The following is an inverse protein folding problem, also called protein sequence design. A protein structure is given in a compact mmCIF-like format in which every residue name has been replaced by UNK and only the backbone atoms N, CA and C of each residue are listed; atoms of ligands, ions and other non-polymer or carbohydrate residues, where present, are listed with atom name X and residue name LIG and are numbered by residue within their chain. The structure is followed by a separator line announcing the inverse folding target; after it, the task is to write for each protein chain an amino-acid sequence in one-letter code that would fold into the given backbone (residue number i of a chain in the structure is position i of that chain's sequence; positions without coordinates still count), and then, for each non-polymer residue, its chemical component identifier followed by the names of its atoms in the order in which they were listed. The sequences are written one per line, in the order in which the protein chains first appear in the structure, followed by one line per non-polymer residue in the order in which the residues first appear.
data_IF_584766049234
#
_entry.id   IF_584766049234
#
_cell.length_a   1.000
_cell.length_b   1.000
_cell.length_c   1.000
_cell.angle_alpha   90.00
_cell.angle_beta   90.00
_cell.angle_gamma   90.00
#
_symmetry.space_group_name_H-M   'P 1'
#
loop_
_entity.id
_entity.type
_entity.pdbx_description
1 polymer ?
#
# COMPACT_ATOMS: atom_id res chain seq x y z
N UNK A 1 -15.65 60.46 -64.33
CA UNK A 1 -15.66 60.33 -62.43
C UNK A 1 -15.51 58.68 -62.42
N UNK A 2 -15.05 58.80 -61.44
CA UNK A 2 -14.64 57.67 -60.74
C UNK A 2 -15.70 57.42 -59.37
N UNK A 3 -16.13 55.97 -60.05
CA UNK A 3 -17.32 55.57 -58.50
C UNK A 3 -16.19 54.34 -58.28
N UNK A 4 -15.31 54.16 -57.27
CA UNK A 4 -15.12 53.34 -56.27
C UNK A 4 -15.97 52.47 -55.12
N UNK A 5 -16.56 51.29 -55.78
CA UNK A 5 -17.53 50.38 -54.89
C UNK A 5 -15.73 49.29 -54.12
N UNK A 6 -15.92 49.68 -52.97
CA UNK A 6 -14.81 48.95 -52.32
C UNK A 6 -15.91 47.65 -51.80
N UNK A 7 -15.24 46.57 -52.38
CA UNK A 7 -15.86 45.26 -51.91
C UNK A 7 -14.99 44.28 -50.54
N UNK A 8 -15.47 44.47 -49.64
CA UNK A 8 -15.18 43.60 -48.44
C UNK A 8 -14.95 41.92 -48.89
N UNK A 9 -13.82 41.75 -49.15
CA UNK A 9 -12.58 40.09 -49.21
C UNK A 9 -13.36 39.68 -48.00
N UNK A 10 -14.75 38.66 -47.61
CA UNK A 10 -15.08 38.01 -46.27
C UNK A 10 -14.08 36.56 -46.30
N UNK A 11 -12.87 37.33 -46.21
CA UNK A 11 -12.05 35.91 -45.87
C UNK A 11 -12.77 35.00 -44.98
N UNK A 12 -13.71 33.68 -45.74
CA UNK A 12 -14.25 32.78 -44.83
C UNK A 12 -13.48 31.99 -44.45
N UNK A 13 -12.57 31.77 -43.20
CA UNK A 13 -11.34 31.37 -42.35
C UNK A 13 -12.37 30.04 -41.96
N UNK A 14 -13.01 29.08 -42.79
CA UNK A 14 -13.18 27.97 -42.11
C UNK A 14 -12.67 26.89 -42.92
N UNK A 15 -11.17 26.83 -42.12
CA UNK A 15 -10.25 25.53 -43.02
C UNK A 15 -8.92 26.09 -41.59
N UNK A 16 -9.29 24.38 -40.91
CA UNK A 16 -8.15 24.41 -39.68
C UNK A 16 -8.31 23.64 -38.43
N UNK A 17 -10.04 23.62 -38.08
CA UNK A 17 -10.31 22.57 -37.14
C UNK A 17 -10.24 21.48 -37.77
N UNK A 18 -8.98 20.71 -38.33
CA UNK A 18 -8.87 19.08 -38.25
C UNK A 18 -9.17 18.74 -37.33
N UNK A 19 -9.49 17.99 -36.42
CA UNK A 19 -9.72 17.73 -35.23
C UNK A 19 -8.30 16.65 -35.18
N UNK A 20 -7.64 17.18 -34.47
CA UNK A 20 -6.72 16.00 -33.85
C UNK A 20 -7.38 15.15 -32.97
N UNK A 21 -8.10 13.92 -33.84
CA UNK A 21 -8.00 12.67 -32.90
C UNK A 21 -6.86 12.26 -32.70
N UNK A 22 -6.47 13.14 -31.65
CA UNK A 22 -5.37 12.06 -30.73
C UNK A 22 -6.07 10.50 -31.01
N UNK A 23 -5.19 9.94 -31.72
CA UNK A 23 -6.10 8.00 -31.20
C UNK A 23 -4.89 7.96 -29.82
N UNK A 24 -5.74 7.80 -29.01
CA UNK A 24 -5.57 7.00 -27.59
C UNK A 24 -5.21 6.20 -27.87
N UNK A 25 -4.40 5.42 -28.23
CA UNK A 25 -3.50 4.23 -28.58
C UNK A 25 -2.52 4.27 -28.38
N UNK A 26 -2.02 5.01 -26.85
CA UNK A 26 -0.76 4.91 -26.64
C UNK A 26 -0.64 4.37 -24.96
N UNK A 27 -1.38 4.03 -24.57
CA UNK A 27 -1.53 3.72 -22.75
C UNK A 27 -2.21 2.28 -22.65
N UNK A 28 -1.89 0.97 -23.90
CA UNK A 28 -2.57 -0.59 -23.44
C UNK A 28 -1.21 -1.11 -23.50
N UNK A 29 -0.61 -1.06 -22.21
CA UNK A 29 0.20 -2.25 -21.90
C UNK A 29 -0.58 -3.23 -21.60
N UNK A 30 -0.99 -4.32 -22.26
CA UNK A 30 -1.44 -5.86 -21.95
C UNK A 30 -0.25 -6.33 -21.79
N UNK A 31 0.62 -6.28 -20.89
CA UNK A 31 0.81 -8.12 -20.76
C UNK A 31 -0.21 -8.94 -20.40
N UNK A 32 -0.36 -10.05 -20.97
CA UNK A 32 -1.28 -11.29 -20.62
C UNK A 32 -0.14 -12.83 -20.22
N UNK A 33 -1.38 -13.34 -19.82
CA UNK A 33 -0.70 -14.86 -19.83
C UNK A 33 0.03 -15.43 -21.09
N UNK A 34 0.79 -15.84 -21.23
CA UNK A 34 1.95 -16.59 -22.00
C UNK A 34 1.21 -18.01 -22.18
N UNK A 35 1.56 -18.80 -22.96
CA UNK A 35 1.64 -20.45 -22.73
C UNK A 35 2.11 -21.29 -23.69
N UNK A 36 2.71 -21.99 -23.12
CA UNK A 36 3.85 -22.57 -24.48
C UNK A 36 2.70 -23.78 -24.81
N UNK A 37 3.30 -24.29 -26.01
CA UNK A 37 2.51 -25.07 -26.94
C UNK A 37 3.64 -26.39 -27.53
N UNK A 38 3.60 -27.38 -27.58
CA UNK A 38 4.15 -28.51 -27.87
C UNK A 38 3.90 -28.97 -28.67
N UNK A 39 3.61 -29.42 -30.32
CA UNK A 39 2.59 -29.96 -31.01
C UNK A 39 2.98 -31.58 -30.85
N UNK A 40 4.23 -31.82 -30.48
CA UNK A 40 4.65 -33.36 -30.32
C UNK A 40 4.26 -33.85 -28.43
N UNK A 41 3.92 -33.47 -28.11
CA UNK A 41 3.42 -33.70 -26.31
C UNK A 41 2.21 -34.25 -26.66
N UNK A 42 1.72 -35.18 -25.51
CA UNK A 42 0.61 -35.77 -25.36
C UNK A 42 -0.29 -34.64 -24.92
N UNK A 43 -1.64 -34.86 -25.25
CA UNK A 43 -2.65 -33.28 -25.05
C UNK A 43 -2.68 -32.79 -23.60
N UNK A 44 -2.22 -33.49 -23.03
CA UNK A 44 -2.17 -33.07 -21.88
C UNK A 44 -0.92 -31.88 -21.40
N UNK A 45 0.28 -32.47 -21.90
CA UNK A 45 1.07 -31.94 -21.54
C UNK A 45 1.27 -30.86 -22.61
N UNK A 46 0.58 -30.79 -24.06
CA UNK A 46 0.32 -29.78 -25.18
C UNK A 46 0.32 -28.28 -24.86
N UNK A 47 -0.08 -28.11 -23.74
CA UNK A 47 -0.47 -26.79 -23.43
C UNK A 47 -0.18 -26.61 -21.44
N UNK A 48 1.14 -25.85 -21.58
CA UNK A 48 1.84 -25.14 -20.26
C UNK A 48 1.97 -23.77 -20.16
N UNK A 49 1.09 -22.83 -19.06
CA UNK A 49 1.49 -21.90 -19.08
C UNK A 49 2.65 -21.40 -18.53
N UNK A 50 3.12 -20.78 -18.99
CA UNK A 50 4.31 -20.38 -18.84
C UNK A 50 5.32 -19.92 -17.61
N UNK A 51 4.45 -19.80 -16.69
CA UNK A 51 4.92 -19.84 -15.44
C UNK A 51 4.98 -20.68 -14.52
N UNK A 52 4.55 -21.84 -14.72
CA UNK A 52 4.44 -22.86 -14.10
C UNK A 52 5.68 -23.76 -14.84
N UNK A 53 5.70 -23.22 -15.90
CA UNK A 53 6.70 -24.23 -16.77
C UNK A 53 8.46 -23.43 -15.98
N UNK A 54 8.02 -22.04 -16.04
CA UNK A 54 9.72 -21.62 -15.21
C UNK A 54 9.74 -21.94 -14.06
N UNK A 55 8.93 -21.97 -13.25
CA UNK A 55 8.94 -22.39 -11.68
C UNK A 55 9.68 -23.79 -11.97
N UNK A 56 9.03 -25.02 -12.38
CA UNK A 56 9.44 -26.35 -12.60
C UNK A 56 11.04 -26.40 -12.61
N UNK A 57 11.39 -26.02 -14.26
CA UNK A 57 12.20 -25.87 -14.99
C UNK A 57 13.34 -25.23 -14.64
N UNK A 58 13.03 -24.01 -14.14
CA UNK A 58 13.96 -22.52 -14.53
C UNK A 58 14.56 -21.85 -12.75
N UNK A 59 13.18 -22.30 -11.93
CA UNK A 59 13.02 -21.91 -10.85
C UNK A 59 13.52 -23.46 -9.64
N UNK A 60 13.36 -24.48 -10.39
CA UNK A 60 13.35 -25.88 -9.46
C UNK A 60 12.09 -25.86 -8.43
N UNK A 61 11.25 -25.57 -8.52
CA UNK A 61 9.76 -25.49 -7.85
C UNK A 61 9.39 -26.69 -7.96
N UNK A 62 9.20 -27.54 -6.38
CA UNK A 62 8.33 -28.66 -6.01
C UNK A 62 6.78 -27.76 -6.91
N UNK A 63 6.20 -28.45 -7.71
CA UNK A 63 4.89 -28.04 -7.88
C UNK A 63 3.55 -28.85 -7.22
N UNK A 64 2.65 -27.92 -6.46
CA UNK A 64 1.21 -28.57 -5.63
C UNK A 64 0.23 -28.19 -6.47
N UNK A 65 0.12 -29.87 -7.67
CA UNK A 65 -1.03 -29.86 -8.38
C UNK A 65 -1.90 -30.34 -7.51
N UNK A 66 -2.75 -29.17 -6.87
CA UNK A 66 -3.93 -29.55 -6.97
C UNK A 66 -5.06 -30.50 -8.12
N UNK A 67 -4.97 -31.84 -8.10
CA UNK A 67 -5.74 -32.35 -9.02
C UNK A 67 -7.52 -32.63 -9.23
N UNK A 68 -8.16 -33.21 -9.80
CA UNK A 68 -9.24 -33.02 -9.60
C UNK A 68 -10.27 -31.73 -9.32
N UNK A 69 -9.50 -30.62 -8.86
CA UNK A 69 -10.28 -29.87 -8.03
C UNK A 69 -10.61 -28.67 -9.32
N UNK A 70 -12.02 -28.32 -9.69
CA UNK A 70 -12.13 -26.64 -10.56
C UNK A 70 -11.54 -25.64 -10.69
N UNK A 71 -11.06 -25.41 -11.33
CA UNK A 71 -9.73 -24.15 -11.44
C UNK A 71 -10.14 -22.77 -10.20
N UNK A 72 -11.44 -22.44 -9.70
CA UNK A 72 -11.63 -21.19 -9.22
C UNK A 72 -11.70 -21.88 -7.55
N UNK A 73 -11.51 -23.34 -7.04
CA UNK A 73 -11.50 -23.56 -5.68
C UNK A 73 -9.70 -23.94 -6.03
N UNK A 74 -9.32 -24.11 -6.83
CA UNK A 74 -7.70 -24.28 -6.80
C UNK A 74 -7.30 -22.55 -6.46
N UNK A 75 -7.72 -21.55 -7.03
CA UNK A 75 -7.11 -20.33 -7.09
C UNK A 75 -7.56 -19.87 -5.38
N UNK A 76 -9.20 -20.29 -4.78
CA UNK A 76 -9.16 -19.97 -3.28
C UNK A 76 -8.27 -20.74 -2.19
N UNK A 77 -8.29 -21.98 -2.44
CA UNK A 77 -7.13 -22.27 -2.03
C UNK A 77 -5.37 -21.75 -1.97
N UNK A 78 -4.78 -21.38 -2.78
CA UNK A 78 -3.85 -20.57 -3.29
C UNK A 78 -4.18 -19.32 -2.12
N UNK A 79 -4.91 -18.52 -2.61
CA UNK A 79 -5.13 -17.87 -2.12
C UNK A 79 -5.62 -17.51 -0.21
N UNK A 80 -6.06 -18.35 0.18
CA UNK A 80 -6.22 -18.55 1.20
C UNK A 80 -4.88 -19.02 1.70
N UNK A 81 -3.69 -19.74 1.21
CA UNK A 81 -2.25 -19.81 1.61
C UNK A 81 -1.68 -18.86 2.16
N UNK A 82 -2.17 -17.43 1.00
CA UNK A 82 -1.48 -16.78 1.38
C UNK A 82 -1.96 -15.18 2.31
N UNK A 83 -3.25 -15.88 2.88
CA UNK A 83 -3.78 -15.54 3.89
C UNK A 83 -3.06 -15.47 5.41
N UNK A 84 -2.32 -16.45 5.18
CA UNK A 84 -1.59 -16.73 6.67
C UNK A 84 -0.40 -15.93 6.66
N UNK A 85 0.40 -15.47 5.25
CA UNK A 85 1.82 -14.74 5.86
C UNK A 85 1.13 -13.02 5.19
N UNK A 86 0.13 -12.95 3.98
CA UNK A 86 -0.04 -11.66 3.79
C UNK A 86 -1.62 -11.96 3.54
N UNK A 87 -2.64 -11.04 4.48
CA UNK A 87 -3.79 -11.45 4.54
C UNK A 87 -4.82 -10.06 3.34
N UNK A 88 -3.56 -9.00 3.47
CA UNK A 88 -4.16 -8.20 2.64
C UNK A 88 -4.19 -8.29 1.05
N UNK A 89 -2.99 -8.63 0.84
CA UNK A 89 -2.99 -9.61 -0.58
C UNK A 89 -3.68 -10.55 -0.93
N UNK A 90 -4.35 -11.50 -0.12
CA UNK A 90 -5.15 -11.80 0.11
C UNK A 90 -6.72 -11.60 -0.26
N UNK A 91 -7.17 -10.73 0.59
CA UNK A 91 -7.95 -9.85 0.38
C UNK A 91 -8.22 -9.44 -1.17
N UNK A 92 -7.35 -8.54 -1.37
CA UNK A 92 -7.35 -8.46 -2.63
C UNK A 92 -7.77 -9.16 -4.09
N UNK A 93 -7.11 -10.53 -3.70
CA UNK A 93 -7.28 -11.24 -4.67
C UNK A 93 -8.40 -12.06 -4.66
N UNK A 94 -9.43 -12.08 -3.26
CA UNK A 94 -10.04 -12.59 -3.27
C UNK A 94 -11.25 -11.57 -4.05
N UNK A 95 -11.01 -10.50 -3.97
CA UNK A 95 -11.93 -9.36 -4.65
C UNK A 95 -12.15 -9.55 -6.14
N UNK A 96 -11.08 -9.66 -6.27
CA UNK A 96 -10.49 -9.97 -7.67
C UNK A 96 -11.10 -11.43 -8.63
N UNK A 97 -11.24 -11.98 -7.67
CA UNK A 97 -11.93 -13.57 -8.11
C UNK A 97 -13.40 -13.50 -7.92
N UNK A 98 -13.65 -12.90 -6.84
CA UNK A 98 -15.40 -12.33 -7.04
C UNK A 98 -15.94 -11.91 -7.82
N UNK A 99 -15.40 -10.75 -8.56
CA UNK A 99 -15.82 -9.76 -9.82
C UNK A 99 -15.09 -10.38 -11.39
N UNK A 100 -14.13 -11.61 -11.30
CA UNK A 100 -13.94 -11.93 -12.39
C UNK A 100 -14.54 -12.57 -13.51
N UNK A 101 -15.61 -13.39 -13.28
CA UNK A 101 -16.64 -13.77 -13.73
C UNK A 101 -17.51 -12.67 -15.13
N UNK A 102 -17.69 -11.44 -14.76
CA UNK A 102 -18.19 -9.91 -14.98
C UNK A 102 -17.10 -9.32 -15.53
N UNK A 103 -15.71 -9.47 -15.42
CA UNK A 103 -14.77 -8.85 -15.93
C UNK A 103 -13.95 -9.46 -16.99
N UNK A 104 -14.17 -10.97 -17.41
CA UNK A 104 -13.65 -11.31 -18.01
C UNK A 104 -14.23 -11.64 -19.58
N UNK A 105 -13.79 -12.54 -20.38
CA UNK A 105 -14.41 -12.86 -22.03
C UNK A 105 -13.38 -13.62 -22.44
N UNK A 106 -14.10 -14.88 -23.36
CA UNK A 106 -13.35 -15.77 -23.75
C UNK A 106 -13.53 -15.80 -24.96
N UNK A 107 -12.91 -15.47 -26.28
CA UNK A 107 -12.70 -15.09 -27.22
C UNK A 107 -12.25 -16.52 -28.08
N UNK A 108 -13.33 -17.09 -29.22
CA UNK A 108 -13.40 -17.70 -29.65
C UNK A 108 -12.39 -17.92 -31.06
N UNK A 109 -11.31 -18.30 -31.88
CA UNK A 109 -11.35 -18.17 -33.22
C UNK A 109 -10.69 -16.96 -33.42
N UNK A 110 -9.66 -16.26 -32.39
CA UNK A 110 -8.85 -15.11 -32.07
C UNK A 110 -7.56 -15.00 -31.67
N UNK A 111 -6.90 -14.82 -32.35
CA UNK A 111 -5.36 -15.10 -32.16
C UNK A 111 -5.10 -13.69 -31.36
N UNK A 112 -4.23 -13.84 -30.13
CA UNK A 112 -3.80 -12.60 -29.88
C UNK A 112 -2.70 -12.13 -29.94
N UNK A 113 -2.23 -10.67 -30.46
CA UNK A 113 -1.20 -10.98 -31.33
C UNK A 113 -0.02 -11.01 -29.91
N UNK A 114 1.81 -10.76 -30.25
CA UNK A 114 2.40 -11.44 -29.34
C UNK A 114 2.33 -9.47 -28.68
N UNK A 115 2.58 -9.76 -27.05
CA UNK A 115 2.70 -8.43 -26.58
C UNK A 115 4.31 -8.04 -26.24
N UNK A 116 4.82 -7.24 -26.38
CA UNK A 116 6.39 -7.16 -26.35
C UNK A 116 7.26 -7.23 -25.11
N UNK A 117 5.96 -6.89 -24.13
CA UNK A 117 6.87 -6.56 -22.73
C UNK A 117 6.54 -8.10 -21.67
N UNK A 118 7.04 -9.31 -22.64
CA UNK A 118 7.08 -10.88 -21.78
C UNK A 118 8.17 -10.83 -21.20
N UNK A 119 9.46 -10.12 -21.47
CA UNK A 119 10.30 -10.41 -20.66
C UNK A 119 11.46 -11.54 -21.32
N UNK A 120 12.34 -12.46 -20.71
CA UNK A 120 13.31 -12.83 -20.97
C UNK A 120 12.39 -14.69 -20.75
N UNK A 121 12.61 -15.92 -21.20
CA UNK A 121 11.95 -17.28 -20.65
C UNK A 121 12.62 -17.99 -22.01
N UNK A 122 12.87 -19.35 -20.84
CA UNK A 122 13.41 -20.65 -21.81
C UNK A 122 12.16 -21.07 -22.32
N UNK A 123 12.16 -21.77 -23.84
CA UNK A 123 11.26 -22.56 -23.97
C UNK A 123 11.74 -23.70 -24.80
N UNK A 124 10.92 -25.02 -24.26
CA UNK A 124 11.60 -26.82 -24.54
C UNK A 124 11.79 -26.59 -25.97
N UNK A 125 12.55 -27.00 -26.63
CA UNK A 125 13.15 -27.21 -28.18
C UNK A 125 11.40 -27.66 -28.81
N UNK A 126 11.65 -27.10 -29.72
CA UNK A 126 9.93 -27.69 -30.89
C UNK A 126 8.97 -26.94 -30.13
N UNK A 127 8.70 -26.17 -29.24
CA UNK A 127 7.73 -25.54 -28.69
C UNK A 127 7.88 -24.23 -28.80
N UNK A 128 6.26 -23.80 -29.13
CA UNK A 128 6.33 -21.87 -29.58
C UNK A 128 5.61 -21.29 -28.45
N UNK A 129 5.35 -20.00 -27.99
CA UNK A 129 4.95 -19.13 -27.27
C UNK A 129 3.09 -18.70 -28.05
N UNK A 130 2.00 -19.15 -27.18
CA UNK A 130 1.24 -18.63 -27.86
C UNK A 130 0.04 -17.64 -26.75
N UNK A 131 -0.32 -17.04 -26.77
CA UNK A 131 -1.07 -16.00 -26.34
C UNK A 131 -2.29 -15.98 -25.58
N UNK A 132 -2.58 -16.81 -24.01
CA UNK A 132 -3.54 -17.71 -23.46
C UNK A 132 -4.58 -16.66 -22.73
N UNK A 133 -4.30 -15.45 -22.59
CA UNK A 133 -4.68 -14.35 -22.12
C UNK A 133 -4.65 -12.92 -22.02
N UNK A 134 -5.18 -12.00 -22.28
CA UNK A 134 -4.91 -10.20 -22.17
C UNK A 134 -5.64 -9.66 -21.22
N UNK A 135 -4.50 -8.78 -20.25
CA UNK A 135 -5.66 -7.74 -19.92
C UNK A 135 -5.44 -6.44 -20.20
N UNK A 136 -6.41 -5.39 -20.06
CA UNK A 136 -6.29 -4.32 -20.22
C UNK A 136 -6.88 -3.29 -19.12
N UNK A 137 -5.54 -2.71 -19.20
CA UNK A 137 -5.54 -1.60 -17.73
C UNK A 137 -7.01 -0.29 -17.47
N UNK A 138 -7.85 -0.65 -18.89
CA UNK A 138 -8.82 0.24 -18.45
C UNK A 138 -9.99 -1.08 -18.68
N UNK A 139 -11.08 -1.13 -18.32
CA UNK A 139 -12.09 -2.33 -18.85
C UNK A 139 -12.68 -1.66 -19.86
N UNK A 140 -13.06 -2.43 -21.07
CA UNK A 140 -13.98 -2.42 -22.01
C UNK A 140 -15.27 -0.92 -21.42
N UNK A 141 -15.83 -0.48 -22.67
CA UNK A 141 -17.39 -0.41 -22.11
C UNK A 141 -18.39 -0.86 -21.20
N UNK A 142 -17.86 -2.57 -22.08
CA UNK A 142 -19.02 -3.14 -21.70
C UNK A 142 -18.82 -3.91 -19.99
N UNK A 143 -17.44 -3.31 -19.59
CA UNK A 143 -16.74 -4.02 -17.96
C UNK A 143 -15.67 -5.05 -17.62
N UNK A 144 -15.36 -5.24 -19.67
CA UNK A 144 -14.14 -6.63 -19.58
C UNK A 144 -12.99 -5.94 -19.11
N UNK A 145 -11.73 -6.51 -18.37
CA UNK A 145 -10.51 -6.33 -18.10
C UNK A 145 -10.03 -7.38 -18.64
N UNK A 146 -10.50 -8.71 -18.42
CA UNK A 146 -9.82 -10.00 -18.85
C UNK A 146 -10.21 -10.79 -20.26
N UNK A 147 -8.95 -10.54 -21.25
CA UNK A 147 -9.66 -11.68 -22.60
C UNK A 147 -8.86 -12.78 -22.65
N UNK A 148 -9.59 -13.57 -22.67
CA UNK A 148 -8.82 -15.13 -22.94
C UNK A 148 -9.21 -16.18 -24.19
N UNK A 149 -8.37 -16.35 -25.01
CA UNK A 149 -7.91 -17.16 -25.89
C UNK A 149 -8.97 -18.43 -25.87
N UNK A 150 -9.71 -18.37 -25.72
CA UNK A 150 -11.30 -19.72 -25.62
C UNK A 150 -10.84 -21.08 -26.27
N UNK A 151 -10.05 -21.00 -27.34
CA UNK A 151 -9.26 -22.35 -27.84
C UNK A 151 -8.37 -22.97 -27.18
N UNK A 152 -7.46 -22.09 -26.61
CA UNK A 152 -6.27 -22.22 -25.77
C UNK A 152 -6.73 -22.75 -24.01
N UNK A 153 -7.74 -22.15 -23.95
CA UNK A 153 -8.28 -22.34 -22.51
C UNK A 153 -9.09 -23.71 -22.25
N UNK A 154 -9.88 -24.23 -23.63
CA UNK A 154 -10.84 -25.01 -23.48
C UNK A 154 -9.73 -26.40 -23.41
N UNK A 155 -8.39 -26.54 -23.96
CA UNK A 155 -7.66 -27.19 -23.50
C UNK A 155 -6.66 -27.74 -22.48
N UNK A 156 -6.59 -26.48 -21.77
CA UNK A 156 -5.83 -26.68 -20.65
C UNK A 156 -6.35 -27.46 -19.28
N UNK A 157 -5.97 -28.06 -18.84
CA UNK A 157 -6.05 -28.59 -17.33
C UNK A 157 -6.59 -27.45 -16.30
N UNK A 158 -7.19 -27.75 -15.10
CA UNK A 158 -7.51 -26.94 -14.02
C UNK A 158 -6.75 -26.02 -13.56
N UNK A 159 -5.59 -26.61 -13.44
CA UNK A 159 -4.76 -25.98 -12.62
C UNK A 159 -3.34 -25.02 -13.37
N UNK A 160 -3.64 -25.44 -15.04
CA UNK A 160 -3.37 -24.47 -15.98
C UNK A 160 -4.54 -22.79 -16.12
N UNK A 161 -5.56 -23.59 -15.96
CA UNK A 161 -6.47 -22.32 -15.67
C UNK A 161 -6.07 -21.59 -14.67
N UNK A 162 -6.16 -22.06 -13.21
CA UNK A 162 -5.99 -21.59 -12.02
C UNK A 162 -4.50 -20.50 -12.61
N UNK A 163 -3.43 -21.14 -12.79
CA UNK A 163 -2.11 -20.28 -12.87
C UNK A 163 -2.30 -19.69 -14.30
N UNK A 164 -3.32 -19.73 -15.17
CA UNK A 164 -3.34 -18.03 -16.08
C UNK A 164 -4.36 -16.83 -15.58
N UNK A 165 -5.13 -17.59 -14.75
CA UNK A 165 -6.17 -16.25 -14.01
C UNK A 165 -5.30 -15.57 -13.03
N UNK A 166 -4.38 -16.50 -11.87
CA UNK A 166 -3.42 -15.67 -11.04
C UNK A 166 -2.47 -15.14 -11.57
N UNK A 167 -1.93 -15.40 -12.56
CA UNK A 167 -1.09 -14.37 -13.68
C UNK A 167 -1.97 -12.95 -13.96
N UNK A 168 -3.18 -12.74 -14.36
CA UNK A 168 -3.71 -11.82 -14.61
C UNK A 168 -4.15 -10.67 -13.38
N UNK A 169 -4.36 -11.80 -11.99
CA UNK A 169 -4.21 -10.94 -10.52
C UNK A 169 -3.02 -10.49 -10.17
N UNK A 170 -1.94 -11.01 -10.02
CA UNK A 170 -0.48 -10.64 -10.06
C UNK A 170 -0.24 -9.43 -11.07
N UNK A 171 -0.47 -9.52 -12.44
CA UNK A 171 -0.46 -8.55 -13.13
C UNK A 171 -1.16 -7.32 -13.12
N UNK A 172 -2.62 -7.14 -12.55
CA UNK A 172 -3.13 -6.23 -12.30
C UNK A 172 -2.77 -5.50 -10.57
N UNK A 173 -2.15 -6.12 -9.85
CA UNK A 173 -1.48 -5.59 -8.85
C UNK A 173 -0.18 -4.92 -9.45
N UNK A 174 0.35 -5.89 -10.45
CA UNK A 174 1.95 -4.76 -10.61
C UNK A 174 1.77 -3.91 -11.79
N UNK A 175 0.52 -3.62 -12.05
CA UNK A 175 -0.15 -2.03 -12.54
C UNK A 175 -0.26 -1.15 -11.57
N UNK A 176 -0.47 -1.54 -10.71
CA UNK A 176 -0.79 -0.26 -10.04
C UNK A 176 0.41 0.68 -9.53
N UNK A 177 0.64 1.97 -9.37
CA UNK A 177 1.42 2.80 -10.04
C UNK A 177 2.33 2.84 -8.64
N UNK A 178 2.40 1.99 -7.90
CA UNK A 178 3.69 1.92 -6.70
C UNK A 178 4.22 0.88 -7.45
N UNK A 179 3.73 -0.31 -8.36
CA UNK A 179 4.64 -1.61 -8.37
C UNK A 179 4.97 -0.88 -9.91
N UNK A 180 4.78 -0.18 -10.29
CA UNK A 180 4.96 -0.10 -12.14
C UNK A 180 5.71 -1.38 -12.63
N UNK A 181 5.38 -2.69 -12.91
CA UNK A 181 5.68 -3.36 -13.61
C UNK A 181 6.27 -3.32 -15.12
N UNK A 182 7.38 -3.46 -15.65
CA UNK A 182 7.31 -3.08 -16.95
C UNK A 182 7.59 -4.33 -17.67
N UNK A 183 7.45 -5.61 -17.06
CA UNK A 183 7.52 -6.87 -17.55
C UNK A 183 6.73 -8.08 -17.04
N UNK A 184 6.32 -9.28 -17.45
CA UNK A 184 5.46 -10.05 -16.33
C UNK A 184 6.86 -11.01 -15.86
N UNK A 185 8.41 -10.93 -15.61
CA UNK A 185 9.03 -11.94 -14.98
C UNK A 185 8.16 -11.92 -13.89
N UNK A 186 8.38 -10.91 -12.74
CA UNK A 186 7.82 -11.11 -11.75
C UNK A 186 7.03 -12.06 -11.18
N UNK A 187 5.61 -11.52 -12.10
CA UNK A 187 4.35 -12.08 -12.09
C UNK A 187 5.01 -13.74 -12.06
N UNK A 188 5.28 -13.85 -13.54
CA UNK A 188 5.77 -15.35 -13.71
C UNK A 188 6.81 -16.34 -12.01
N UNK A 189 7.37 -15.38 -11.83
CA UNK A 189 8.39 -15.96 -10.56
C UNK A 189 7.03 -16.23 -9.52
N UNK A 190 6.45 -15.11 -8.91
CA UNK A 190 5.53 -15.01 -8.13
C UNK A 190 4.33 -16.42 -8.24
N UNK A 191 3.69 -16.21 -9.41
CA UNK A 191 2.49 -17.29 -9.96
C UNK A 191 3.15 -18.82 -9.52
N UNK A 192 4.16 -18.86 -10.08
CA UNK A 192 5.33 -20.31 -9.87
C UNK A 192 5.22 -20.55 -8.54
N UNK A 193 5.61 -19.42 -7.68
CA UNK A 193 6.04 -19.80 -6.22
C UNK A 193 4.46 -20.34 -5.42
N UNK A 194 3.71 -19.58 -5.92
CA UNK A 194 1.98 -19.45 -5.12
C UNK A 194 1.46 -20.91 -5.81
N UNK A 195 1.87 -21.57 -6.68
CA UNK A 195 1.74 -22.98 -7.05
C UNK A 195 2.50 -23.80 -6.65
N UNK A 196 3.76 -23.65 -6.12
CA UNK A 196 4.73 -24.74 -5.39
C UNK A 196 4.59 -25.37 -4.19
N UNK A 197 4.92 -26.17 -3.31
CA UNK A 197 4.80 -26.95 -2.31
C UNK A 197 5.56 -25.39 -1.04
N UNK A 198 6.49 -25.24 -1.60
CA UNK A 198 7.56 -24.62 -1.13
C UNK A 198 6.28 -22.93 -0.12
N UNK A 199 4.79 -22.42 -0.93
CA UNK A 199 4.34 -21.64 0.13
C UNK A 199 3.31 -22.44 1.39
N UNK A 200 3.74 -23.67 1.60
CA UNK A 200 3.04 -24.50 2.46
C UNK A 200 3.52 -24.06 3.91
N UNK A 201 5.31 -24.30 3.63
CA UNK A 201 6.11 -24.14 4.82
C UNK A 201 7.07 -22.24 4.58
N UNK A 202 6.79 -21.55 3.92
CA UNK A 202 7.12 -20.81 3.92
C UNK A 202 7.87 -19.35 4.80
N UNK A 203 8.67 -19.17 4.89
CA UNK A 203 8.30 -17.98 6.38
C UNK A 203 8.82 -16.79 6.07
N UNK A 204 8.15 -15.42 6.55
CA UNK A 204 8.26 -14.16 6.41
C UNK A 204 9.51 -13.48 5.19
N UNK A 205 10.62 -13.64 6.20
CA UNK A 205 11.95 -13.55 5.76
C UNK A 205 11.58 -13.68 4.26
N UNK A 206 11.65 -15.05 3.84
CA UNK A 206 11.57 -15.68 2.23
C UNK A 206 10.62 -15.31 1.28
N UNK A 207 9.34 -15.18 2.16
CA UNK A 207 8.25 -14.67 1.02
C UNK A 207 8.51 -12.67 1.13
N UNK A 208 8.96 -12.06 1.96
CA UNK A 208 9.37 -10.94 1.68
C UNK A 208 10.52 -10.86 0.26
N UNK A 209 11.49 -11.65 0.18
CA UNK A 209 12.67 -11.85 -0.45
C UNK A 209 11.60 -12.27 -1.85
N UNK A 210 10.95 -12.96 -1.93
CA UNK A 210 10.21 -13.20 -3.09
C UNK A 210 9.46 -11.59 -3.41
N UNK A 211 8.91 -11.35 -2.75
CA UNK A 211 7.80 -10.22 -2.85
C UNK A 211 9.23 -9.22 -3.87
N UNK A 212 10.01 -8.83 -3.15
CA UNK A 212 11.18 -7.80 -3.53
C UNK A 212 11.31 -8.23 -5.08
N UNK A 213 12.08 -9.50 -4.90
CA UNK A 213 12.28 -10.17 -6.39
C UNK A 213 11.45 -10.01 -7.69
N UNK A 214 9.55 -10.07 -6.87
CA UNK A 214 9.13 -10.22 -8.20
C UNK A 214 8.44 -8.42 -8.38
N UNK A 215 9.04 -7.55 -7.69
CA UNK A 215 8.76 -6.04 -8.19
C UNK A 215 7.64 -5.67 -7.45
N UNK A 216 7.44 -6.28 -6.35
CA UNK A 216 6.21 -5.92 -5.75
C UNK A 216 6.72 -4.83 -4.51
N UNK A 217 5.84 -3.95 -4.06
CA UNK A 217 6.64 -2.47 -3.12
C UNK A 217 5.79 -2.95 -2.13
N UNK A 218 5.12 -3.83 -1.70
CA UNK A 218 3.97 -3.78 -0.56
C UNK A 218 4.21 -4.85 -0.29
N UNK A 219 3.96 -5.55 1.65
CA UNK A 219 3.86 -6.50 2.35
C UNK A 219 3.58 -6.64 3.87
N UNK A 220 2.66 -7.14 4.68
CA UNK A 220 2.09 -7.27 5.60
C UNK A 220 3.59 -8.26 6.76
N UNK A 221 3.60 -7.40 7.23
CA UNK A 221 4.42 -7.57 8.60
C UNK A 221 3.85 -7.28 9.30
N UNK A 222 3.06 -8.68 10.92
CA UNK A 222 2.81 -8.65 12.07
C UNK A 222 1.46 -7.35 11.95
N UNK A 223 0.25 -7.46 10.99
CA UNK A 223 -0.76 -6.83 10.74
C UNK A 223 -0.59 -5.33 10.21
N UNK A 224 0.72 -4.85 10.17
CA UNK A 224 1.17 -3.92 8.92
C UNK A 224 1.19 -3.78 7.97
N UNK A 225 0.80 -2.95 6.97
CA UNK A 225 1.46 -2.38 5.51
C UNK A 225 2.88 -1.46 5.69
N UNK A 226 4.01 -2.41 4.80
CA UNK A 226 4.69 -1.98 5.00
C UNK A 226 5.52 -2.13 3.41
N UNK A 227 6.54 -1.00 3.16
CA UNK A 227 7.11 -0.80 1.83
C UNK A 227 8.12 -1.53 2.09
N UNK A 228 8.72 -2.49 0.61
CA UNK A 228 9.54 -2.93 0.30
C UNK A 228 10.80 -2.96 -0.11
N UNK A 229 10.91 -2.21 -1.07
CA UNK A 229 12.01 -0.95 -1.99
C UNK A 229 12.20 0.26 -1.38
N UNK A 230 13.05 1.24 -1.18
CA UNK A 230 13.32 2.44 -1.95
C UNK A 230 13.24 2.58 -3.09
N UNK A 231 12.49 3.82 -3.63
CA UNK A 231 12.87 4.33 -4.83
C UNK A 231 14.18 4.61 -4.58
N UNK A 232 14.82 4.69 -5.62
CA UNK A 232 16.28 5.12 -5.58
C UNK A 232 16.52 6.75 -5.65
N UNK A 233 16.10 7.11 -4.32
CA UNK A 233 16.75 8.67 -4.43
C UNK A 233 18.02 8.24 -4.23
N UNK A 234 18.50 8.92 -5.56
CA UNK A 234 19.50 9.75 -5.91
C UNK A 234 20.77 9.83 -4.68
N UNK A 235 21.33 8.92 -4.49
CA UNK A 235 22.48 9.82 -3.45
C UNK A 235 22.71 9.16 -1.79
N UNK A 236 21.75 8.61 -1.25
CA UNK A 236 21.38 8.71 0.16
C UNK A 236 21.25 7.21 0.16
N UNK A 237 22.17 6.12 0.34
CA UNK A 237 21.97 4.99 1.05
C UNK A 237 20.40 4.56 2.17
N UNK A 238 19.59 4.44 1.92
CA UNK A 238 18.52 4.69 2.91
C UNK A 238 17.72 3.42 1.93
N UNK A 239 18.69 1.72 2.10
CA UNK A 239 17.95 0.66 1.74
C UNK A 239 16.73 0.53 2.81
N UNK A 240 15.40 0.85 2.81
CA UNK A 240 13.95 0.72 3.25
C UNK A 240 14.14 -1.04 2.80
N UNK A 241 14.69 -1.30 4.33
CA UNK A 241 14.54 -3.03 4.43
C UNK A 241 13.76 -3.11 5.60
N UNK A 242 13.15 -4.24 5.40
CA UNK A 242 12.10 -5.04 6.22
C UNK A 242 13.29 -5.68 7.30
N UNK A 243 13.56 -5.51 8.21
CA UNK A 243 14.86 -5.69 8.89
C UNK A 243 14.23 -7.09 9.91
N UNK A 244 15.47 -8.15 10.12
CA UNK A 244 14.87 -9.11 10.91
C UNK A 244 15.86 -9.65 11.51
N UNK A 245 15.65 -10.51 12.96
CA UNK A 245 16.75 -10.53 14.03
C UNK A 245 17.13 -11.98 13.05
N UNK A 246 18.23 -12.91 13.89
CA UNK A 246 18.63 -14.20 13.84
C UNK A 246 17.34 -15.38 13.57
N UNK A 247 16.49 -15.25 14.41
CA UNK A 247 15.33 -16.04 14.58
C UNK A 247 14.58 -15.76 13.48
N UNK A 248 14.43 -14.56 12.61
CA UNK A 248 13.03 -14.55 11.21
C UNK A 248 12.23 -13.53 12.14
N UNK A 249 12.58 -13.22 13.10
CA UNK A 249 11.31 -12.00 13.30
C UNK A 249 11.99 -10.51 13.00
N UNK A 250 11.24 -9.99 12.50
CA UNK A 250 10.57 -8.39 12.47
C UNK A 250 10.87 -7.37 13.22
N UNK A 251 12.48 -7.08 13.06
CA UNK A 251 12.69 -5.84 14.35
C UNK A 251 12.25 -4.43 13.33
N UNK A 252 12.24 -4.17 12.01
CA UNK A 252 11.76 -2.72 11.79
C UNK A 252 11.59 -3.04 10.20
N UNK A 253 10.64 -2.61 9.53
CA UNK A 253 10.16 -1.97 8.49
C UNK A 253 9.62 -0.61 8.10
N UNK A 254 9.52 -0.35 6.99
CA UNK A 254 9.24 1.09 6.07
C UNK A 254 7.70 1.16 6.05
N UNK A 255 7.16 1.57 6.93
CA UNK A 255 5.41 1.45 6.81
C UNK A 255 5.33 2.20 5.29
N UNK A 256 4.24 1.58 4.77
CA UNK A 256 3.28 2.15 3.49
C UNK A 256 2.45 3.62 4.30
N UNK A 257 2.26 4.53 2.97
CA UNK A 257 2.09 5.96 3.83
C UNK A 257 0.72 6.15 3.85
N UNK A 258 -0.42 4.96 3.76
CA UNK A 258 -1.54 4.90 4.32
C UNK A 258 -1.60 3.25 5.47
N UNK A 259 -1.96 3.19 6.13
CA UNK A 259 -2.11 2.21 7.11
C UNK A 259 -2.92 2.45 8.17
N UNK A 260 -3.29 1.19 8.87
CA UNK A 260 -4.24 1.16 10.21
C UNK A 260 -3.34 0.92 11.31
N UNK A 261 -3.95 1.69 12.33
CA UNK A 261 -3.42 1.47 13.67
C UNK A 261 -5.07 0.84 14.53
N UNK A 262 -4.12 0.06 15.45
CA UNK A 262 -5.09 -0.84 16.24
C UNK A 262 -5.28 -0.39 17.45
N UNK A 263 -6.65 0.04 17.76
CA UNK A 263 -6.79 0.66 19.40
C UNK A 263 -7.25 -0.40 20.29
N UNK A 264 -7.63 -0.34 21.63
CA UNK A 264 -8.48 -1.18 22.52
C UNK A 264 -9.44 -1.45 21.83
N UNK A 265 -9.86 -2.75 21.86
CA UNK A 265 -11.28 -3.50 21.80
C UNK A 265 -11.11 -3.29 20.03
N UNK A 266 -10.01 -3.62 19.57
CA UNK A 266 -9.86 -4.09 18.34
C UNK A 266 -10.06 -2.99 17.21
N UNK A 267 -11.03 -1.74 17.42
CA UNK A 267 -11.06 -0.61 16.46
C UNK A 267 -10.06 -0.20 15.59
N UNK A 268 -9.93 -0.06 14.16
CA UNK A 268 -8.46 0.28 13.42
C UNK A 268 -8.75 1.58 13.03
N UNK A 269 -7.57 2.24 13.07
CA UNK A 269 -7.86 3.65 12.81
C UNK A 269 -7.16 3.95 12.11
N UNK A 270 -7.40 4.48 10.66
CA UNK A 270 -6.68 4.74 9.33
C UNK A 270 -5.57 6.50 9.63
N UNK A 271 -4.21 6.29 9.43
CA UNK A 271 -3.63 6.95 9.65
C UNK A 271 -3.31 6.97 7.80
N UNK A 272 -3.52 8.75 7.55
CA UNK A 272 -2.33 9.41 6.44
C UNK A 272 -1.38 9.94 6.74
N UNK A 273 -0.14 9.66 5.91
CA UNK A 273 0.83 10.22 5.92
C UNK A 273 0.72 11.58 4.97
N UNK A 274 0.84 12.75 4.78
CA UNK A 274 1.27 13.89 4.13
C UNK A 274 -0.65 14.13 3.73
N UNK A 275 -0.15 15.26 2.52
CA UNK A 275 -1.77 16.01 1.88
C UNK A 275 -2.59 14.69 0.71
N UNK A 276 -3.71 14.80 1.11
CA UNK A 276 -4.58 14.17 0.69
C UNK A 276 -4.70 13.70 -0.80
N UNK A 277 -3.79 14.39 -1.72
CA UNK A 277 -3.70 14.27 -2.70
C UNK A 277 -3.25 12.77 -3.56
N UNK A 278 -5.32 12.79 -4.12
CA UNK A 278 -4.79 11.21 -4.14
C UNK A 278 -4.78 10.25 -5.69
N UNK A 279 -3.44 11.31 -6.01
CA UNK A 279 -2.82 10.37 -7.13
C UNK A 279 -0.97 11.11 -7.08
N UNK A 280 -0.78 10.73 -5.59
CA UNK A 280 0.63 10.81 -5.20
C UNK A 280 0.85 9.33 -4.93
N UNK A 281 2.43 8.80 -6.07
CA UNK A 281 3.04 7.34 -5.73
C UNK A 281 3.03 7.06 -4.23
N UNK A 282 2.81 5.83 -3.67
CA UNK A 282 3.08 5.56 -2.44
C UNK A 282 4.66 5.98 -2.04
N UNK A 283 5.06 6.30 -0.73
CA UNK A 283 5.96 6.96 -0.53
C UNK A 283 6.09 6.52 1.08
N UNK A 284 7.05 5.86 1.64
CA UNK A 284 7.35 5.29 3.02
C UNK A 284 6.62 6.45 3.86
N UNK A 285 5.70 5.83 4.77
CA UNK A 285 4.92 6.78 5.54
C UNK A 285 6.06 6.94 6.84
N UNK A 286 6.99 6.13 7.10
CA UNK A 286 7.74 6.18 8.74
C UNK A 286 8.57 4.59 8.44
N UNK A 287 8.82 4.84 9.81
CA UNK A 287 9.28 3.41 10.46
C UNK A 287 8.74 3.13 11.59
N UNK A 288 8.09 1.87 11.34
CA UNK A 288 7.74 0.99 12.30
C UNK A 288 9.15 0.07 12.93
N UNK A 289 8.71 -0.05 14.00
CA UNK A 289 9.46 -1.09 14.87
C UNK A 289 9.10 -1.86 15.93
N UNK A 290 9.45 -3.22 15.81
CA UNK A 290 9.12 -4.08 17.17
C UNK A 290 9.98 -5.26 18.01
N UNK A 291 9.23 -5.55 18.97
CA UNK A 291 10.01 -6.12 19.89
C UNK A 291 9.87 -7.60 19.52
N UNK A 292 10.98 -8.52 20.39
CA UNK A 292 11.51 -9.90 19.75
C UNK A 292 9.75 -10.57 19.50
N UNK A 293 8.63 -10.54 20.38
CA UNK A 293 7.61 -11.15 20.59
C UNK A 293 6.65 -10.45 19.52
N UNK A 294 7.33 -9.76 18.10
CA UNK A 294 6.44 -9.65 17.27
C UNK A 294 5.43 -8.36 17.46
N UNK A 295 5.30 -7.87 18.52
CA UNK A 295 4.58 -6.76 19.13
C UNK A 295 4.93 -5.67 18.37
N UNK A 296 4.30 -4.20 17.99
CA UNK A 296 4.75 -3.27 18.07
C UNK A 296 5.42 -1.97 19.35
N UNK A 297 7.00 -1.94 19.09
CA UNK A 297 7.83 -1.34 19.92
C UNK A 297 7.78 0.61 19.69
N UNK A 298 8.06 0.59 18.69
CA UNK A 298 7.65 2.42 18.04
C UNK A 298 7.61 2.51 16.91
N UNK A 299 6.57 3.48 16.09
CA UNK A 299 5.83 3.82 14.98
C UNK A 299 6.45 5.29 15.24
N UNK A 300 7.50 5.46 14.05
CA UNK A 300 8.52 6.65 14.01
C UNK A 300 7.78 7.15 12.50
N UNK A 301 6.83 8.12 12.62
CA UNK A 301 6.12 8.85 10.81
C UNK A 301 7.28 10.15 10.36
N UNK A 302 7.23 9.57 9.13
CA UNK A 302 8.07 10.20 7.83
C UNK A 302 7.49 11.65 7.71
N UNK A 303 6.22 11.93 8.08
CA UNK A 303 5.36 12.95 7.49
C UNK A 303 5.26 13.89 8.95
N UNK A 304 4.86 15.60 8.17
CA UNK A 304 4.55 16.64 8.89
C UNK A 304 3.26 16.24 9.56
N UNK A 305 2.47 15.67 9.25
CA UNK A 305 1.13 15.89 9.50
C UNK A 305 0.66 14.20 9.75
N UNK A 306 0.27 13.54 10.44
CA UNK A 306 0.07 12.39 10.40
C UNK A 306 -1.39 12.61 11.31
N UNK A 307 -2.49 13.17 11.22
CA UNK A 307 -3.98 13.58 11.97
C UNK A 307 -3.96 12.43 12.60
N UNK A 308 -4.52 12.62 14.00
CA UNK A 308 -5.10 11.52 14.88
C UNK A 308 -6.48 12.37 15.66
N UNK A 309 -7.62 11.47 15.20
CA UNK A 309 -8.34 12.16 16.42
C UNK A 309 -8.58 11.48 17.49
N UNK A 310 -8.06 12.30 18.93
CA UNK A 310 -8.43 11.77 19.86
C UNK A 310 -9.49 12.04 20.84
N UNK A 311 -10.53 11.40 20.65
CA UNK A 311 -11.91 11.58 21.58
C UNK A 311 -11.50 10.67 23.00
N UNK A 312 -11.94 11.76 24.12
CA UNK A 312 -12.28 11.79 25.65
C UNK A 312 -13.86 11.77 25.72
N UNK A 313 -14.57 11.17 26.49
CA UNK A 313 -15.77 11.41 27.45
C UNK A 313 -16.59 13.15 26.94
N UNK A 314 -15.36 13.69 27.23
CA UNK A 314 -15.72 15.17 26.97
C UNK A 314 -15.01 16.73 26.48
N UNK A 315 -13.89 15.60 25.37
CA UNK A 315 -13.46 16.47 24.26
C UNK A 315 -12.62 15.84 22.74
N UNK A 316 -12.83 16.60 21.90
CA UNK A 316 -12.68 15.96 20.53
C UNK A 316 -11.36 17.01 20.36
N UNK A 317 -10.10 16.24 20.07
CA UNK A 317 -9.10 16.62 19.31
C UNK A 317 -8.34 16.21 18.10
N UNK A 318 -7.45 16.91 17.66
CA UNK A 318 -7.10 16.52 16.25
C UNK A 318 -5.38 16.69 17.12
N UNK A 319 -4.32 15.47 17.32
CA UNK A 319 -3.25 15.52 17.61
C UNK A 319 -2.34 15.14 16.12
N UNK A 320 -1.35 16.02 15.28
CA UNK A 320 -0.30 14.96 14.88
C UNK A 320 0.66 15.02 15.76
N UNK A 321 0.76 13.01 15.43
CA UNK A 321 1.94 12.30 15.83
C UNK A 321 3.08 12.33 15.44
N UNK A 322 4.74 12.83 15.38
CA UNK A 322 5.25 12.31 15.22
C UNK A 322 5.93 11.11 15.84
N UNK A 323 5.73 10.52 16.59
CA UNK A 323 6.07 9.20 17.11
C UNK A 323 4.64 8.05 18.34
N UNK A 324 4.88 6.86 18.06
CA UNK A 324 4.37 6.19 19.58
C UNK A 324 4.93 5.25 19.70
N UNK A 325 5.03 5.04 21.18
CA UNK A 325 5.75 4.23 21.32
C UNK A 325 4.77 3.41 22.18
N UNK A 326 5.25 1.81 22.23
CA UNK A 326 4.82 0.97 23.12
C UNK A 326 5.09 -0.22 24.15
N UNK A 327 4.96 -0.35 25.13
CA UNK A 327 5.88 -1.25 25.59
C UNK A 327 5.40 -2.87 25.29
N UNK A 328 6.33 -3.91 25.72
CA UNK A 328 6.41 -5.03 25.30
C UNK A 328 5.07 -5.64 25.13
N UNK A 329 4.20 -5.48 25.96
CA UNK A 329 2.70 -5.83 26.05
C UNK A 329 1.53 -5.15 24.70
N UNK A 330 2.20 -4.64 23.84
CA UNK A 330 1.74 -3.66 22.81
C UNK A 330 0.90 -2.81 23.09
N UNK A 331 0.82 -1.95 24.45
CA UNK A 331 -0.10 -1.45 24.89
C UNK A 331 0.78 0.17 24.40
N UNK A 332 0.14 0.98 24.30
CA UNK A 332 0.72 2.60 23.96
C UNK A 332 0.80 3.14 24.98
N UNK A 333 2.07 3.55 24.63
CA UNK A 333 2.64 4.40 26.37
C UNK A 333 2.87 5.56 26.15
N UNK A 334 3.81 6.07 25.21
CA UNK A 334 3.49 7.81 24.90
C UNK A 334 3.62 7.81 23.11
N UNK A 335 2.90 9.25 23.22
CA UNK A 335 2.50 9.82 21.93
C UNK A 335 3.64 11.07 21.80
N UNK A 336 4.40 11.50 20.91
CA UNK A 336 5.06 12.17 20.95
C UNK A 336 4.47 13.29 19.77
N UNK A 337 4.22 14.49 20.30
CA UNK A 337 3.37 15.21 18.98
C UNK A 337 4.40 16.62 18.33
N UNK A 338 3.99 16.83 17.07
CA UNK A 338 4.16 17.69 16.42
C UNK A 338 3.57 18.98 16.54
N UNK A 339 2.24 19.30 16.46
CA UNK A 339 1.11 19.83 17.10
C UNK A 339 -0.18 19.38 17.83
N UNK A 340 -1.45 19.87 18.80
CA UNK A 340 -2.10 19.26 19.71
C UNK A 340 -3.08 20.33 19.07
N UNK A 341 -4.18 20.17 19.03
CA UNK A 341 -5.88 20.84 18.51
C UNK A 341 -6.72 19.98 19.53
N UNK A 342 -6.84 20.37 20.75
CA UNK A 342 -7.71 20.20 21.65
C UNK A 342 -9.00 20.66 21.43
N UNK A 343 -10.33 20.58 21.36
CA UNK A 343 -11.58 20.92 21.02
C UNK A 343 -12.19 20.85 22.17
N UNK A 344 -12.71 21.14 23.65
CA UNK A 344 -13.44 20.78 24.31
C UNK A 344 -14.96 21.96 24.23
N UNK A 345 -15.77 21.81 25.20
CA UNK A 345 -16.97 22.18 25.08
C UNK A 345 -16.89 23.72 25.39
N UNK A 346 -15.69 24.51 26.63
CA UNK A 346 -15.19 25.37 26.91
C UNK A 346 -13.97 25.82 26.54
N UNK A 347 -13.58 25.55 25.30
CA UNK A 347 -11.80 25.65 24.98
C UNK A 347 -11.23 25.01 23.97
N UNK A 348 -10.71 26.11 23.13
CA UNK A 348 -9.68 25.47 22.03
C UNK A 348 -8.40 25.65 22.68
N UNK A 349 -7.34 24.45 21.98
CA UNK A 349 -6.20 24.80 22.63
C UNK A 349 -5.10 24.18 21.57
N UNK A 350 -5.00 25.23 20.95
CA UNK A 350 -3.67 24.60 19.86
C UNK A 350 -2.43 24.80 20.31
N UNK A 351 -1.36 24.17 19.76
CA UNK A 351 0.41 23.91 19.65
C UNK A 351 0.66 24.42 18.88
N UNK A 352 0.97 25.10 18.38
CA UNK A 352 1.67 25.33 16.95
C UNK A 352 3.41 24.95 16.64
N UNK A 353 4.35 24.22 17.50
CA UNK A 353 5.46 24.19 17.64
C UNK A 353 5.38 22.62 17.91
N UNK A 354 6.70 21.61 17.75
CA UNK A 354 7.12 20.12 17.63
C UNK A 354 7.25 20.15 19.20
N UNK A 355 6.71 19.25 20.23
CA UNK A 355 7.51 18.90 21.57
C UNK A 355 6.52 18.61 22.84
N UNK A 356 5.34 18.64 22.13
CA UNK A 356 4.54 18.13 23.29
C UNK A 356 4.80 16.90 23.42
N UNK A 357 4.16 15.55 24.52
CA UNK A 357 4.05 14.14 24.44
C UNK A 357 2.84 14.28 25.56
N UNK A 358 2.12 13.11 25.10
CA UNK A 358 1.25 12.36 25.92
C UNK A 358 1.99 11.05 26.51
N UNK A 359 2.01 10.93 27.86
CA UNK A 359 1.98 9.43 28.31
C UNK A 359 0.47 9.05 28.43
N UNK A 360 0.36 7.73 29.11
CA UNK A 360 -0.25 6.62 29.52
C UNK A 360 -0.45 5.69 30.05
N UNK A 361 -1.27 5.52 31.02
CA UNK A 361 -0.90 4.59 32.35
C UNK A 361 -1.71 3.09 31.78
N UNK A 362 -0.98 1.82 32.07
CA UNK A 362 -1.12 0.41 31.64
C UNK A 362 -3.00 0.45 30.89
N UNK A 363 -3.64 1.02 31.85
CA UNK A 363 -5.20 1.17 31.75
C UNK A 363 -5.73 1.74 30.05
N UNK A 364 -4.51 2.38 29.26
CA UNK A 364 -4.31 3.19 28.28
C UNK A 364 -5.52 4.40 28.19
N UNK A 365 -5.84 5.29 29.62
CA UNK A 365 -6.02 6.65 29.93
C UNK A 365 -4.57 7.25 29.57
N UNK A 366 -4.90 9.12 29.47
CA UNK A 366 -4.20 9.71 29.74
C UNK A 366 -3.25 10.23 30.79
N UNK A 367 -2.14 9.38 31.42
CA UNK A 367 -1.48 9.93 32.57
C UNK A 367 -0.79 10.99 32.93
N UNK A 368 -0.48 11.99 31.77
CA UNK A 368 0.21 12.45 31.66
C UNK A 368 0.19 13.51 30.10
N UNK A 369 -0.50 14.82 30.77
CA UNK A 369 -0.03 15.77 28.98
C UNK A 369 0.71 17.00 29.10
N UNK A 370 1.97 16.86 28.50
CA UNK A 370 3.01 17.82 28.14
C UNK A 370 2.70 17.98 27.05
N UNK A 371 2.62 20.27 26.90
CA UNK A 371 2.59 20.69 25.62
C UNK A 371 3.51 21.33 25.58
N UNK A 372 4.56 21.43 24.69
CA UNK A 372 5.79 22.51 24.48
C UNK A 372 4.96 23.62 23.47
N UNK A 373 5.26 24.80 23.89
CA UNK A 373 5.04 26.14 23.42
C UNK A 373 3.43 26.75 23.19
N UNK A 374 2.72 27.57 23.76
CA UNK A 374 1.20 27.46 23.52
C UNK A 374 1.00 28.40 23.03
N UNK A 375 -0.16 28.80 22.29
CA UNK A 375 -0.89 30.00 21.62
C UNK A 375 -2.45 30.15 22.49
N UNK A 376 -2.26 31.18 23.40
CA UNK A 376 -3.53 31.00 23.49
C UNK A 376 -4.75 31.98 22.76
N UNK A 377 -5.09 31.79 21.93
CA UNK A 377 -6.40 32.72 21.28
C UNK A 377 -7.52 32.87 21.95
N UNK A 378 -7.37 33.54 22.77
CA UNK A 378 -8.66 34.53 23.91
C UNK A 378 -9.26 33.74 24.49
N UNK A 379 -9.45 33.97 25.70
CA UNK A 379 -10.35 34.23 27.16
C UNK A 379 -10.05 32.56 27.78
N UNK A 380 -9.04 32.45 29.07
CA UNK A 380 -8.56 31.99 30.19
C UNK A 380 -9.09 30.52 29.71
N UNK A 381 -8.44 29.45 29.24
CA UNK A 381 -8.59 28.16 29.27
C UNK A 381 -7.84 27.48 30.49
N UNK A 382 -8.64 26.61 30.98
CA UNK A 382 -8.28 25.83 32.45
C UNK A 382 -8.23 24.08 32.14
N UNK A 383 -6.62 23.55 32.45
CA UNK A 383 -6.98 22.24 32.02
C UNK A 383 -6.84 21.99 33.98
N UNK A 384 -7.51 20.70 34.08
CA UNK A 384 -7.82 20.22 35.49
C UNK A 384 -7.01 18.45 35.05
N UNK A 385 -6.46 18.16 35.99
CA UNK A 385 -5.75 17.16 36.04
C UNK A 385 -6.77 16.11 36.77
N UNK A 386 -6.51 14.09 36.68
CA UNK A 386 -7.33 13.62 37.26
C UNK A 386 -7.41 13.65 39.23
N UNK A 387 -6.90 14.34 39.59
CA UNK A 387 -6.63 15.12 41.07
C UNK A 387 -7.40 16.00 41.49
N UNK A 388 -7.92 17.03 40.03
CA UNK A 388 -9.23 18.17 40.29
C UNK A 388 -7.80 19.19 40.79
N UNK A 389 -6.66 19.51 40.94
CA UNK A 389 -5.87 19.98 40.55
C UNK A 389 -5.57 21.16 39.04
N UNK A 390 -6.28 22.20 39.31
CA UNK A 390 -5.67 22.48 37.79
C UNK A 390 -4.44 24.07 37.54
N UNK A 391 -4.03 23.88 36.32
CA UNK A 391 -2.80 24.90 36.12
C UNK A 391 -3.56 25.96 34.78
N UNK A 392 -3.37 27.09 34.73
CA UNK A 392 -2.48 27.55 33.68
C UNK A 392 -3.19 29.13 34.25
N UNK A 393 -1.93 30.39 33.93
CA UNK A 393 -2.39 31.56 33.51
C UNK A 393 -1.89 32.21 32.70
N UNK A 394 -2.88 32.35 31.60
CA UNK A 394 -2.13 33.45 30.47
C UNK A 394 -3.24 34.86 30.22
N UNK A 395 -2.72 35.69 30.25
CA UNK A 395 -3.17 37.09 29.88
C UNK A 395 -2.57 37.49 28.81
N UNK A 396 -3.56 37.89 27.98
CA UNK A 396 -3.32 38.37 26.61
C UNK A 396 -2.67 40.05 26.28
N UNK A 397 -1.41 40.39 26.00
CA UNK A 397 -0.83 41.23 26.13
C UNK A 397 0.15 41.18 24.82
N UNK A 398 0.00 42.24 23.81
CA UNK A 398 1.24 41.93 22.47
C UNK A 398 2.39 42.35 22.98
N UNK A 399 3.53 41.56 22.37
CA UNK A 399 4.67 41.84 22.32
C UNK A 399 5.32 41.40 23.65
N UNK A 400 6.15 40.71 23.17
CA UNK A 400 7.28 39.72 24.25
C UNK A 400 6.72 38.38 25.13
N UNK A 401 6.95 37.36 25.26
CA UNK A 401 6.91 36.38 25.86
C UNK A 401 7.72 35.96 27.00
N UNK A 402 6.62 36.77 28.28
CA UNK A 402 7.61 36.18 29.70
C UNK A 402 6.55 35.30 30.18
N UNK A 403 6.69 33.97 30.51
CA UNK A 403 5.74 33.21 31.59
C UNK A 403 6.46 33.81 32.71
N UNK A 404 5.87 34.08 33.61
CA UNK A 404 5.95 34.22 35.16
C UNK A 404 5.69 32.72 35.26
N UNK A 405 6.09 31.74 35.60
CA UNK A 405 5.79 30.70 36.65
C UNK A 405 6.14 30.82 37.86
N UNK A 406 5.16 30.12 38.45
CA UNK A 406 5.40 30.18 40.56
C UNK A 406 6.57 29.51 40.09
N UNK A 407 7.55 29.65 40.86
CA UNK A 407 8.33 28.92 40.85
C UNK A 407 8.51 27.25 41.57
N UNK A 408 7.44 27.16 42.46
CA UNK A 408 6.69 25.16 42.20
C UNK A 408 6.27 25.06 41.18
N UNK A 409 5.58 25.63 40.56
CA UNK A 409 4.97 25.34 39.19
C UNK A 409 6.16 24.96 38.08
N UNK A 410 7.53 25.63 38.13
CA UNK A 410 8.55 25.17 37.26
C UNK A 410 9.13 24.53 37.64
N UNK A 411 9.32 23.65 38.73
CA UNK A 411 9.89 23.05 39.48
C UNK A 411 8.92 21.39 39.06
N UNK A 412 7.78 21.66 39.54
CA UNK A 412 6.79 20.62 38.99
C UNK A 412 7.03 20.24 37.51
N UNK A 413 6.87 21.24 36.49
CA UNK A 413 7.13 20.96 35.37
C UNK A 413 8.33 20.40 34.97
N UNK A 414 9.44 20.96 34.91
CA UNK A 414 10.51 20.63 34.91
C UNK A 414 10.97 18.92 35.60
N UNK A 415 10.24 18.95 36.25
CA UNK A 415 10.31 17.22 37.25
C UNK A 415 9.71 16.44 36.51
N UNK A 416 8.39 16.70 36.40
CA UNK A 416 7.52 15.92 35.54
C UNK A 416 7.77 15.68 33.65
N UNK A 417 7.81 17.29 33.39
CA UNK A 417 8.08 17.09 32.03
C UNK A 417 9.40 16.73 31.35
N UNK A 418 10.25 16.98 31.90
CA UNK A 418 11.60 17.35 31.78
C UNK A 418 12.27 18.62 30.95
N UNK A 419 11.71 19.16 30.97
CA UNK A 419 11.84 20.72 30.12
C UNK A 419 13.21 21.34 30.79
N UNK A 420 14.29 21.62 30.14
CA UNK A 420 16.08 22.15 30.22
C UNK A 420 15.20 23.56 29.64
N UNK A 421 15.39 24.92 30.44
CA UNK A 421 15.52 26.01 31.19
C UNK A 421 14.97 26.88 29.44
#
# INVERSE_FOLDING_TARGET
MIKRTLLPLILFSFAGSLAQAAFIGGDEKGNGGSVIYCENRFENQRFEVLDLFEAREIQTFDMDVLEGLEYKKILRQMIARMGDINPTRAILYTSFLETFDREALFLKGTEFTDIPDRGWGALPKGCILVQGAVQYKRPSIKGHRYYFNKDVWDRMTNTQRSALVLHEFIYREGLQPENNFQTSNGVRLLNGFLHSTMMRDVTLPQYIDLLQRSGLQLADVNGYHVFLHSGQETGRGQSYRVSFNETGVVTSATLARSFYLSGPGGRTMPVYCGATETKAVEQGGGIISFWPTGRVKRIQMGCTSAGFVLRSKESIGQATASELIYNEQGLLTQIKTLQLELNHVDYSLRSTRPGGFINFYQTGEPAQICIGNYYADHQRSWMRDASGEGVIVAQSGHDTFGLTLDGRIFESLKTRCGFEQ
#
